data_IF_757864155139
#
_entry.id   IF_757864155139
#
_cell.length_a   1.000
_cell.length_b   1.000
_cell.length_c   1.000
_cell.angle_alpha   90.00
_cell.angle_beta   90.00
_cell.angle_gamma   90.00
#
_symmetry.space_group_name_H-M   'P 1'
#
loop_
_entity.id
_entity.type
_entity.pdbx_description
1 polymer ?
#
# COMPACT_ATOMS: atom_id res chain seq x y z
N UNK A 1 -9.44 1.30 25.59
CA UNK A 1 -8.89 2.00 24.79
C UNK A 1 -8.82 1.18 23.39
N UNK A 2 -9.49 1.63 22.35
CA UNK A 2 -9.70 1.45 20.90
C UNK A 2 -8.93 0.95 20.22
N UNK A 3 -7.63 0.74 20.59
CA UNK A 3 -6.15 0.26 20.18
C UNK A 3 -4.99 -0.07 21.07
N UNK A 4 -5.75 -1.43 21.76
CA UNK A 4 -4.48 -2.11 22.79
C UNK A 4 -2.85 -2.05 22.40
N UNK A 5 -2.33 -2.61 21.22
CA UNK A 5 -1.21 -2.14 20.33
C UNK A 5 -0.67 -0.91 20.62
N UNK A 6 -1.44 0.26 20.81
CA UNK A 6 -0.54 1.25 20.92
C UNK A 6 -0.17 2.00 21.79
N UNK A 7 0.94 2.44 21.92
CA UNK A 7 1.28 2.99 23.45
C UNK A 7 2.24 4.15 23.26
N UNK A 8 2.46 5.48 23.93
CA UNK A 8 2.86 6.13 24.02
C UNK A 8 4.36 6.01 24.61
N UNK A 9 5.39 5.95 23.81
CA UNK A 9 6.53 5.97 24.08
C UNK A 9 7.25 7.22 24.77
N UNK A 10 6.94 8.20 24.29
CA UNK A 10 7.68 9.38 24.74
C UNK A 10 6.73 10.47 24.88
N UNK A 11 6.67 11.52 25.79
CA UNK A 11 5.73 12.69 26.23
C UNK A 11 4.22 12.46 26.23
N UNK A 12 3.69 12.82 25.52
CA UNK A 12 1.90 12.68 26.06
C UNK A 12 0.76 12.67 24.82
N UNK A 13 -0.11 12.06 25.42
CA UNK A 13 -1.35 12.39 24.22
C UNK A 13 -2.02 14.12 24.12
N UNK A 14 -2.09 14.15 23.06
CA UNK A 14 -2.72 15.66 22.36
C UNK A 14 -3.97 15.68 23.39
N UNK A 15 -4.31 16.97 23.44
CA UNK A 15 -5.52 16.91 24.07
C UNK A 15 -6.65 17.79 23.55
N UNK A 16 -7.77 17.25 23.39
CA UNK A 16 -8.87 17.81 22.73
C UNK A 16 -9.18 19.10 22.09
N UNK A 17 -9.19 19.69 21.14
CA UNK A 17 -9.65 21.29 20.81
C UNK A 17 -8.40 21.81 20.45
N UNK A 18 -7.08 21.17 20.54
CA UNK A 18 -5.56 21.78 20.74
C UNK A 18 -5.38 21.62 18.98
N UNK A 19 -4.44 22.31 18.81
CA UNK A 19 -3.79 22.03 17.52
C UNK A 19 -2.09 20.94 17.87
N UNK A 20 -2.32 20.29 18.78
CA UNK A 20 -1.36 19.36 19.59
C UNK A 20 -1.34 18.02 18.38
N UNK A 21 -0.52 17.28 18.43
CA UNK A 21 -0.60 16.25 17.81
C UNK A 21 0.70 14.65 18.14
N UNK A 22 0.69 13.85 18.01
CA UNK A 22 1.25 12.40 18.32
C UNK A 22 1.70 11.72 17.31
N UNK A 23 2.55 11.59 16.88
CA UNK A 23 3.47 11.01 16.13
C UNK A 23 3.77 9.52 15.96
N UNK A 24 3.58 8.67 15.30
CA UNK A 24 3.85 7.52 15.08
C UNK A 24 5.58 7.55 15.02
N UNK A 25 6.18 6.14 15.35
CA UNK A 25 7.63 6.14 15.29
C UNK A 25 8.17 6.56 13.88
N UNK A 26 8.06 5.52 13.04
CA UNK A 26 8.09 5.83 11.63
C UNK A 26 8.01 7.16 11.40
N UNK A 27 7.21 8.15 11.72
CA UNK A 27 7.04 9.31 11.29
C UNK A 27 8.58 9.94 11.54
N UNK A 28 8.74 9.81 13.05
CA UNK A 28 9.70 10.05 14.15
C UNK A 28 10.97 10.25 13.54
N UNK A 29 11.53 8.67 12.67
CA UNK A 29 12.89 8.70 12.07
C UNK A 29 12.90 8.79 10.90
N UNK A 30 12.13 9.05 9.97
CA UNK A 30 11.45 9.63 9.11
C UNK A 30 11.89 11.44 8.73
N UNK A 31 11.05 11.83 9.66
CA UNK A 31 10.97 13.42 9.11
C UNK A 31 11.72 14.31 10.51
N UNK A 32 12.09 15.57 9.62
CA UNK A 32 12.60 16.21 10.83
C UNK A 32 11.48 17.21 10.90
N UNK A 33 11.88 18.19 12.21
CA UNK A 33 10.69 18.40 12.76
C UNK A 33 9.60 18.13 13.75
N UNK A 34 10.15 16.43 13.91
CA UNK A 34 8.98 15.65 14.36
C UNK A 34 9.54 15.11 15.84
N UNK A 35 10.11 15.60 16.65
CA UNK A 35 10.35 16.35 17.71
C UNK A 35 9.38 16.59 19.30
N UNK A 36 9.36 16.29 20.15
CA UNK A 36 8.53 16.70 21.04
C UNK A 36 8.91 18.01 21.40
N UNK A 37 7.89 19.33 21.25
CA UNK A 37 7.64 20.38 21.48
C UNK A 37 7.91 21.11 19.81
N UNK A 38 8.32 20.41 18.52
CA UNK A 38 8.58 21.22 17.42
C UNK A 38 7.28 21.05 16.84
N UNK A 39 7.27 22.19 15.88
CA UNK A 39 5.93 22.33 14.94
C UNK A 39 6.03 21.71 13.68
N UNK A 40 4.91 20.40 13.28
CA UNK A 40 5.11 20.33 11.97
C UNK A 40 3.67 20.56 11.32
N UNK A 41 3.91 21.34 9.84
CA UNK A 41 2.99 22.68 9.22
C UNK A 41 2.45 21.44 7.94
N UNK A 42 1.38 21.63 7.98
CA UNK A 42 0.33 20.71 6.76
C UNK A 42 -0.75 20.97 6.60
N UNK A 43 -1.96 21.32 6.20
CA UNK A 43 -3.34 21.34 5.99
C UNK A 43 -3.33 22.93 6.23
N UNK A 44 -2.42 23.65 6.29
CA UNK A 44 -2.35 25.30 6.53
C UNK A 44 -2.06 25.89 7.42
N UNK A 45 -2.14 24.67 8.56
CA UNK A 45 -2.12 24.91 10.27
C UNK A 45 -0.55 24.34 10.46
N UNK A 46 -0.13 24.88 11.74
CA UNK A 46 1.12 24.23 12.29
C UNK A 46 0.24 23.71 13.58
N UNK A 47 1.08 22.50 13.82
CA UNK A 47 0.72 21.74 14.78
C UNK A 47 1.75 21.09 15.69
N UNK A 48 1.64 21.38 16.83
CA UNK A 48 2.58 20.77 18.25
C UNK A 48 2.68 19.45 18.44
N UNK A 49 4.07 19.28 18.50
CA UNK A 49 4.33 17.28 18.40
C UNK A 49 4.73 17.13 20.10
N UNK A 50 3.44 16.52 20.59
CA UNK A 50 3.06 16.69 22.00
C UNK A 50 3.95 15.02 22.40
N UNK A 51 3.54 14.33 21.61
CA UNK A 51 4.79 12.60 22.57
C UNK A 51 4.51 11.97 20.87
N UNK A 52 5.24 10.36 21.21
CA UNK A 52 5.14 9.91 19.75
C UNK A 52 4.97 8.58 20.37
N UNK A 53 4.10 7.97 19.69
CA UNK A 53 3.64 6.45 19.90
C UNK A 53 4.51 5.11 19.34
N UNK A 54 4.13 4.17 19.47
CA UNK A 54 4.73 3.08 18.68
C UNK A 54 3.42 2.17 18.56
N UNK A 55 3.14 1.18 17.48
CA UNK A 55 2.21 0.46 17.08
C UNK A 55 2.88 -0.97 16.92
N UNK A 56 3.80 -1.56 17.47
CA UNK A 56 4.64 -2.76 16.80
C UNK A 56 4.85 -3.00 15.38
N UNK A 57 5.66 -2.04 15.21
CA UNK A 57 5.90 -2.29 13.43
C UNK A 57 4.84 -1.72 12.77
N UNK A 58 3.31 -1.97 12.88
CA UNK A 58 1.98 -1.56 12.43
C UNK A 58 2.30 -0.31 11.23
N UNK A 59 1.11 -0.51 10.34
CA UNK A 59 0.84 0.74 9.55
C UNK A 59 0.76 1.62 10.71
N UNK A 60 -0.25 2.06 11.41
CA UNK A 60 -0.02 3.20 12.67
C UNK A 60 1.08 3.61 13.04
N UNK A 61 2.18 3.13 13.08
CA UNK A 61 3.42 3.86 12.66
C UNK A 61 3.91 5.32 12.23
N UNK A 62 2.85 4.85 10.96
CA UNK A 62 3.18 5.51 9.67
C UNK A 62 2.33 6.42 9.51
N UNK A 63 1.39 6.96 11.04
CA UNK A 63 -0.10 7.68 11.48
C UNK A 63 0.62 8.75 11.92
N UNK A 64 -0.02 9.95 12.12
CA UNK A 64 -0.23 11.37 12.77
C UNK A 64 -1.76 11.49 13.91
N UNK A 65 -1.82 11.33 14.80
CA UNK A 65 -3.35 11.46 15.47
C UNK A 65 -3.21 12.85 16.45
N UNK A 66 -4.24 13.58 16.25
CA UNK A 66 -4.30 14.86 16.77
C UNK A 66 -6.22 14.91 16.84
N UNK A 67 -6.63 16.05 17.26
CA UNK A 67 -8.26 16.07 17.18
C UNK A 67 -8.59 16.32 16.35
N UNK A 68 -9.54 15.58 16.02
CA UNK A 68 -10.10 14.90 14.70
C UNK A 68 -11.10 16.25 13.89
N UNK A 69 -11.82 17.21 14.66
CA UNK A 69 -12.23 18.80 14.89
C UNK A 69 -11.34 19.41 13.81
N UNK A 70 -10.35 19.62 14.70
CA UNK A 70 -8.97 20.49 14.38
C UNK A 70 -8.72 19.97 12.77
N UNK A 71 -8.43 18.88 12.79
CA UNK A 71 -7.86 18.48 11.56
C UNK A 71 -8.69 18.32 10.51
N UNK A 72 -10.19 18.40 10.71
CA UNK A 72 -11.14 18.53 9.45
C UNK A 72 -11.30 19.91 9.30
N UNK A 73 -11.16 20.93 9.75
CA UNK A 73 -10.94 22.79 9.97
C UNK A 73 -10.00 22.72 9.25
N UNK A 74 -8.68 21.77 9.42
CA UNK A 74 -7.71 22.62 8.85
C UNK A 74 -6.93 22.12 7.33
N UNK A 75 -7.97 20.92 6.85
CA UNK A 75 -7.96 20.24 5.95
C UNK A 75 -9.14 20.75 5.06
N UNK A 76 -9.69 21.52 5.67
CA UNK A 76 -11.34 21.99 4.85
C UNK A 76 -12.46 21.35 4.47
N UNK A 77 -11.98 19.64 5.42
CA UNK A 77 -13.05 18.69 4.90
C UNK A 77 -14.31 19.03 5.46
N UNK A 78 -15.64 18.29 4.95
CA UNK A 78 -17.29 18.58 5.60
C UNK A 78 -17.33 17.30 6.40
N UNK A 79 -16.26 16.52 6.26
CA UNK A 79 -16.59 14.90 6.97
C UNK A 79 -15.84 14.17 7.28
N UNK A 80 -15.65 13.61 8.71
CA UNK A 80 -14.92 12.04 8.36
C UNK A 80 -14.71 11.07 7.29
N UNK A 81 -13.39 10.67 6.78
CA UNK A 81 -13.70 9.87 5.99
C UNK A 81 -13.77 8.64 6.26
N UNK A 82 -13.58 8.34 7.43
CA UNK A 82 -13.99 6.86 8.37
C UNK A 82 -14.53 6.88 9.67
N UNK A 83 -15.05 6.27 10.50
CA UNK A 83 -15.37 6.33 12.08
C UNK A 83 -14.89 4.77 12.35
N UNK A 84 -13.76 4.61 13.41
CA UNK A 84 -13.84 3.24 13.94
C UNK A 84 -14.34 3.12 15.04
N UNK A 85 -15.21 2.18 15.85
CA UNK A 85 -16.22 2.08 17.16
C UNK A 85 -15.90 0.51 17.51
N UNK A 86 -15.57 0.35 18.88
CA UNK A 86 -15.53 -1.01 19.25
C UNK A 86 -16.88 -0.97 20.09
N UNK A 87 -17.45 -2.28 19.52
CA UNK A 87 -18.62 -2.79 19.73
C UNK A 87 -18.47 -3.61 21.68
N UNK A 88 -19.35 -3.33 22.08
CA UNK A 88 -19.43 -3.77 23.19
C UNK A 88 -19.84 -5.73 23.25
N UNK A 89 -20.61 -5.59 22.42
CA UNK A 89 -21.50 -6.99 21.97
C UNK A 89 -21.16 -7.49 20.81
N UNK A 90 -20.46 -8.23 20.36
CA UNK A 90 -20.13 -8.90 18.30
C UNK A 90 -21.12 -8.95 17.86
N UNK A 91 -21.85 -9.93 18.33
CA UNK A 91 -23.09 -10.41 17.95
C UNK A 91 -24.24 -9.50 17.64
N UNK A 92 -24.18 -7.86 18.00
CA UNK A 92 -25.12 -6.98 17.41
C UNK A 92 -24.59 -6.23 15.90
N UNK A 93 -23.39 -6.53 15.93
CA UNK A 93 -22.73 -6.22 14.62
C UNK A 93 -23.93 -5.99 13.84
N UNK A 94 -24.61 -6.90 13.09
CA UNK A 94 -25.17 -7.09 11.94
C UNK A 94 -27.09 -6.00 12.02
N UNK A 95 -27.20 -6.04 13.36
CA UNK A 95 -28.01 -5.62 13.46
C UNK A 95 -27.67 -3.41 13.27
N UNK A 96 -26.46 -3.56 13.65
CA UNK A 96 -26.21 -2.11 14.07
C UNK A 96 -25.82 -1.87 12.39
N UNK A 97 -25.40 -3.10 11.75
CA UNK A 97 -24.93 -2.36 10.03
C UNK A 97 -25.97 -2.31 9.25
N UNK A 98 -27.56 -2.97 9.67
CA UNK A 98 -28.67 -3.34 9.09
C UNK A 98 -29.24 -1.19 9.50
N UNK A 99 -29.37 -1.38 10.77
CA UNK A 99 -29.88 0.27 10.57
C UNK A 99 -29.18 1.71 10.36
N UNK A 100 -27.41 1.55 10.12
CA UNK A 100 -26.73 2.11 9.52
C UNK A 100 -26.86 2.44 7.83
N UNK A 101 -26.80 1.43 7.59
CA UNK A 101 -27.18 1.15 6.03
C UNK A 101 -28.83 1.55 5.93
N UNK A 102 -29.67 1.16 6.62
CA UNK A 102 -31.28 1.65 6.62
C UNK A 102 -31.89 3.18 6.30
N UNK A 103 -30.80 4.35 7.23
CA UNK A 103 -30.79 5.33 7.23
C UNK A 103 -30.31 6.13 6.47
N UNK A 104 -31.71 7.11 5.76
CA UNK A 104 -31.53 7.46 4.05
C UNK A 104 -30.47 8.78 4.51
N UNK A 105 -30.70 9.60 5.75
CA UNK A 105 -29.36 11.04 5.48
C UNK A 105 -28.06 10.06 5.88
N UNK A 106 -27.60 9.03 6.11
CA UNK A 106 -26.33 8.68 5.76
C UNK A 106 -25.88 7.62 5.09
N UNK A 107 -24.77 7.85 4.20
CA UNK A 107 -24.70 7.02 3.27
C UNK A 107 -23.07 6.74 3.91
N UNK A 108 -23.38 5.72 4.49
CA UNK A 108 -22.45 4.50 5.12
C UNK A 108 -22.45 3.03 4.32
N UNK A 109 -20.79 2.94 4.46
CA UNK A 109 -20.48 1.59 3.98
C UNK A 109 -19.67 1.01 5.48
N UNK A 110 -20.78 -0.12 6.05
CA UNK A 110 -20.55 -0.59 7.38
C UNK A 110 -19.85 -1.99 7.85
N UNK A 111 -18.33 -2.12 7.91
CA UNK A 111 -17.95 -3.22 7.74
C UNK A 111 -16.99 -3.34 8.86
N UNK A 112 -16.47 -4.64 9.19
CA UNK A 112 -15.54 -4.81 10.23
C UNK A 112 -14.64 -4.55 9.68
N UNK A 113 -13.31 -4.08 10.94
CA UNK A 113 -12.29 -4.01 10.50
C UNK A 113 -11.37 -4.82 9.84
N UNK A 114 -11.03 -5.83 10.03
CA UNK A 114 -10.66 -6.97 9.09
C UNK A 114 -11.05 -6.67 7.49
N UNK A 115 -12.24 -6.92 7.89
CA UNK A 115 -12.42 -7.24 6.84
C UNK A 115 -12.63 -6.15 5.50
N UNK A 116 -12.58 -4.87 6.16
CA UNK A 116 -12.32 -3.41 5.59
C UNK A 116 -9.99 -3.43 5.22
N UNK A 117 -9.89 -4.27 6.24
CA UNK A 117 -7.90 -4.01 5.48
C UNK A 117 -7.66 -5.42 4.55
N UNK A 118 -8.71 -6.39 4.61
CA UNK A 118 -8.55 -7.18 3.79
C UNK A 118 -8.93 -7.29 2.26
N UNK A 119 -10.02 -6.14 2.11
CA UNK A 119 -10.36 -6.13 0.81
C UNK A 119 -9.67 -4.69 0.30
N UNK A 120 -8.67 -3.67 0.74
CA UNK A 120 -7.69 -2.58 0.88
C UNK A 120 -6.57 -3.87 0.36
N UNK A 121 -5.79 -4.80 0.59
CA UNK A 121 -5.27 -5.48 0.48
C UNK A 121 -5.01 -6.27 -0.95
N UNK A 122 -6.38 -6.74 -0.49
CA UNK A 122 -6.92 -7.33 -2.65
C UNK A 122 -6.56 -6.75 -3.26
N UNK A 123 -7.21 -5.36 -3.64
CA UNK A 123 -6.89 -4.73 -4.99
C UNK A 123 -5.50 -4.29 -4.64
N UNK A 124 -4.55 -4.00 -3.86
CA UNK A 124 -3.74 -3.45 -4.03
C UNK A 124 -2.88 -5.04 -4.65
N UNK A 125 -2.89 -6.52 -4.19
CA UNK A 125 -2.36 -7.44 -4.45
C UNK A 125 -2.90 -8.41 -5.95
N UNK A 126 -3.69 -7.69 -6.34
CA UNK A 126 -4.55 -8.14 -7.85
C UNK A 126 -3.57 -7.05 -9.06
N UNK A 127 -3.20 -5.52 -8.28
CA UNK A 127 -3.01 -4.86 -9.17
C UNK A 127 -1.17 -4.90 -9.84
N UNK A 128 -0.42 -5.53 -8.36
CA UNK A 128 0.70 -6.36 -8.65
C UNK A 128 0.87 -7.45 -9.48
N UNK A 129 -0.59 -8.11 -9.07
CA UNK A 129 -0.38 -9.53 -10.02
C UNK A 129 -0.30 -9.15 -11.30
N UNK A 130 -1.33 -8.30 -11.86
CA UNK A 130 -1.52 -8.22 -13.48
C UNK A 130 -0.22 -7.18 -13.67
N UNK A 131 0.10 -6.34 -13.46
CA UNK A 131 1.68 -6.03 -13.69
C UNK A 131 2.53 -7.37 -13.43
N UNK A 132 2.72 -7.64 -12.88
CA UNK A 132 3.96 -8.78 -13.20
C UNK A 132 3.19 -10.03 -14.07
N UNK A 133 2.34 -9.87 -14.51
CA UNK A 133 1.62 -10.91 -15.34
C UNK A 133 1.86 -9.91 -16.93
N UNK A 134 1.83 -8.71 -16.93
CA UNK A 134 1.76 -8.28 -17.94
C UNK A 134 3.88 -8.17 -18.66
N UNK A 135 4.57 -7.84 -17.45
CA UNK A 135 6.11 -7.92 -17.70
C UNK A 135 6.19 -9.24 -17.84
N UNK A 136 5.83 -10.34 -17.33
CA UNK A 136 6.25 -11.62 -17.97
C UNK A 136 6.01 -11.82 -19.12
N UNK A 137 4.80 -11.80 -19.83
CA UNK A 137 4.24 -11.79 -21.27
C UNK A 137 4.96 -11.16 -22.28
N UNK A 138 5.43 -9.60 -21.55
CA UNK A 138 6.76 -8.95 -22.27
C UNK A 138 7.79 -9.42 -22.30
N UNK A 139 8.21 -10.19 -21.81
CA UNK A 139 9.81 -10.55 -21.30
C UNK A 139 10.07 -11.64 -22.07
N UNK A 140 8.85 -12.18 -21.65
CA UNK A 140 8.72 -13.91 -22.83
C UNK A 140 9.23 -13.50 -24.20
N UNK A 141 7.74 -12.33 -25.00
CA UNK A 141 8.44 -12.44 -26.25
C UNK A 141 9.60 -11.81 -26.53
N UNK A 142 10.27 -11.08 -25.52
CA UNK A 142 11.29 -10.61 -26.15
C UNK A 142 12.76 -11.54 -26.01
N UNK A 143 12.17 -12.53 -25.02
CA UNK A 143 13.59 -13.65 -24.86
C UNK A 143 13.27 -14.48 -25.88
N UNK A 144 11.91 -15.21 -26.60
CA UNK A 144 11.89 -15.58 -27.81
C UNK A 144 12.16 -15.26 -28.80
N UNK A 145 12.59 -13.54 -29.25
CA UNK A 145 13.12 -13.08 -30.22
C UNK A 145 14.48 -13.25 -30.32
N UNK A 146 14.99 -12.65 -28.82
CA UNK A 146 16.56 -12.25 -28.60
C UNK A 146 16.99 -14.36 -29.22
N UNK A 147 16.60 -14.88 -28.62
CA UNK A 147 17.04 -16.32 -28.95
C UNK A 147 16.53 -16.75 -30.52
N UNK A 148 15.68 -16.43 -31.29
CA UNK A 148 15.66 -16.73 -32.40
C UNK A 148 16.84 -15.47 -33.45
N UNK A 149 17.13 -14.67 -32.99
CA UNK A 149 18.23 -13.91 -33.71
C UNK A 149 19.80 -14.66 -33.10
N UNK A 150 20.09 -14.79 -31.99
CA UNK A 150 21.26 -15.61 -31.53
C UNK A 150 21.18 -16.60 -32.88
N UNK A 151 19.87 -17.96 -32.52
CA UNK A 151 20.10 -18.87 -33.60
C UNK A 151 20.36 -18.61 -34.90
N UNK A 152 19.84 -17.31 -35.45
CA UNK A 152 19.75 -17.41 -36.88
C UNK A 152 21.40 -17.04 -37.31
N UNK A 153 21.79 -16.04 -36.24
CA UNK A 153 23.37 -15.31 -36.19
C UNK A 153 24.03 -16.70 -36.48
N UNK A 154 24.16 -17.82 -35.47
CA UNK A 154 24.95 -18.92 -35.63
C UNK A 154 24.77 -19.96 -36.87
N UNK A 155 23.41 -19.79 -37.64
CA UNK A 155 23.37 -20.37 -38.43
C UNK A 155 23.98 -19.60 -39.66
N UNK A 156 23.88 -18.39 -39.75
CA UNK A 156 24.29 -17.87 -41.18
C UNK A 156 25.91 -17.92 -41.13
N UNK A 157 26.43 -17.74 -39.68
CA UNK A 157 27.96 -17.85 -39.65
C UNK A 157 28.80 -19.11 -40.24
N UNK A 158 27.85 -20.49 -40.31
CA UNK A 158 28.61 -21.54 -40.42
C UNK A 158 27.67 -22.10 -42.20
N UNK A 159 27.07 -21.34 -42.94
CA UNK A 159 26.73 -21.13 -44.44
C UNK A 159 27.50 -22.06 -44.91
N UNK A 160 28.99 -21.78 -44.91
CA UNK A 160 29.84 -22.50 -46.06
C UNK A 160 29.63 -23.42 -45.63
N UNK A 161 30.33 -24.27 -44.42
CA UNK A 161 30.06 -25.59 -43.65
C UNK A 161 29.30 -26.13 -43.54
N UNK A 162 27.94 -25.91 -43.45
CA UNK A 162 27.02 -26.57 -44.14
C UNK A 162 26.79 -26.78 -45.31
N UNK A 163 26.90 -25.91 -46.40
CA UNK A 163 27.21 -25.65 -47.71
C UNK A 163 27.63 -27.14 -48.36
N UNK A 164 29.37 -26.86 -47.77
CA UNK A 164 30.26 -28.04 -48.14
C UNK A 164 29.60 -29.53 -47.56
N UNK A 165 28.90 -29.84 -46.45
CA UNK A 165 28.51 -30.92 -46.00
C UNK A 165 27.52 -31.52 -46.96
N UNK A 166 26.11 -30.58 -47.56
CA UNK A 166 25.42 -30.54 -48.04
C UNK A 166 26.00 -30.86 -49.63
N UNK A 167 27.18 -30.55 -49.82
CA UNK A 167 27.63 -31.02 -51.42
C UNK A 167 28.35 -32.49 -51.28
N UNK A 168 28.28 -32.90 -50.27
CA UNK A 168 29.00 -34.44 -50.08
C UNK A 168 27.92 -34.92 -49.73
N UNK A 169 26.47 -35.24 -50.02
CA UNK A 169 25.52 -35.45 -49.76
C UNK A 169 24.82 -35.83 -48.46
N UNK A 170 25.44 -35.06 -47.48
CA UNK A 170 24.32 -35.47 -45.59
C UNK A 170 23.26 -34.61 -45.96
N UNK A 171 22.31 -35.57 -44.86
CA UNK A 171 21.03 -35.37 -44.84
C UNK A 171 20.43 -33.79 -43.84
N UNK A 172 19.61 -33.21 -44.69
CA UNK A 172 19.37 -32.05 -43.43
C UNK A 172 19.22 -32.21 -41.59
N UNK A 173 18.67 -33.30 -41.46
CA UNK A 173 18.51 -33.63 -40.14
C UNK A 173 19.71 -34.06 -39.72
N UNK A 174 20.68 -34.33 -40.48
CA UNK A 174 22.13 -35.08 -40.03
C UNK A 174 23.44 -33.88 -39.55
N UNK A 175 22.81 -32.79 -40.02
CA UNK A 175 23.91 -31.64 -40.41
C UNK A 175 23.41 -30.39 -39.26
N UNK A 176 21.90 -30.57 -38.69
CA UNK A 176 21.51 -29.56 -37.83
C UNK A 176 21.76 -30.72 -36.07
#
# INVERSE_FOLDING_TARGET
ALRPQVRVISGRMFRPGSAEIVVGRSIGERFDGTGIGESLRFGGRDWTVVGVFDAGGSAFDSEIWGDGEQMIQAFRRQAFSSVAARLGDPASFDALKRRLESDPRLTLDVKRERTFYEEQSEVMSNFISYLGLTLSVIFSVGAMIGAMITMYSAVANRTAEIGALRALGFRRGSIL
#
